data_IF_643643005533
#
_entry.id   IF_643643005533
#
_cell.length_a   1.000
_cell.length_b   1.000
_cell.length_c   1.000
_cell.angle_alpha   90.00
_cell.angle_beta   90.00
_cell.angle_gamma   90.00
#
_symmetry.space_group_name_H-M   'P 1'
#
loop_
_entity.id
_entity.type
_entity.pdbx_description
1 polymer ?
#
# COMPACT_ATOMS: atom_id res chain seq x y z
N UNK A 1 -7.16 1.34 31.53
CA UNK A 1 -7.11 0.97 30.29
C UNK A 1 -8.66 0.53 30.02
N UNK A 2 -8.93 0.82 29.11
CA UNK A 2 -10.54 0.34 28.47
C UNK A 2 -10.68 -0.87 27.79
N UNK A 3 -11.50 -2.13 28.42
CA UNK A 3 -11.08 -3.64 27.68
C UNK A 3 -11.93 -3.83 26.55
N UNK A 4 -12.53 -2.58 25.94
CA UNK A 4 -13.31 -2.33 24.39
C UNK A 4 -12.23 -1.41 23.55
N UNK A 5 -12.97 -1.50 21.85
CA UNK A 5 -12.52 -0.37 21.01
C UNK A 5 -13.41 -0.15 20.58
N UNK A 6 -14.46 0.45 21.53
CA UNK A 6 -16.02 1.07 20.41
C UNK A 6 -15.94 2.69 20.39
N UNK A 7 -16.77 3.04 19.32
CA UNK A 7 -16.72 3.99 18.96
C UNK A 7 -16.75 4.84 20.28
N UNK A 8 -17.67 4.77 21.27
CA UNK A 8 -17.46 5.45 22.70
C UNK A 8 -16.65 5.36 23.30
N UNK A 9 -15.43 4.44 23.47
CA UNK A 9 -14.23 4.73 24.07
C UNK A 9 -13.21 5.61 23.45
N UNK A 10 -13.05 5.24 21.80
CA UNK A 10 -12.47 6.35 21.06
C UNK A 10 -12.60 7.62 21.26
N UNK A 11 -14.13 8.21 21.25
CA UNK A 11 -14.73 9.08 21.13
C UNK A 11 -13.91 9.94 22.35
N UNK A 12 -14.20 9.13 23.46
CA UNK A 12 -14.21 9.60 24.89
C UNK A 12 -12.26 9.82 25.04
N UNK A 13 -11.87 8.80 24.90
CA UNK A 13 -9.96 9.30 24.69
C UNK A 13 -9.34 10.10 23.62
N UNK A 14 -10.23 10.44 22.46
CA UNK A 14 -9.40 11.44 21.83
C UNK A 14 -9.65 12.63 22.81
N UNK A 15 -11.35 12.98 22.54
CA UNK A 15 -11.64 14.12 23.28
C UNK A 15 -11.13 14.82 24.45
N UNK A 16 -10.85 13.46 25.67
CA UNK A 16 -9.85 13.55 26.67
C UNK A 16 -8.23 14.33 26.44
N UNK A 17 -7.98 13.73 25.29
CA UNK A 17 -6.56 13.95 24.69
C UNK A 17 -6.58 15.25 24.19
N UNK A 18 -7.45 15.94 23.82
CA UNK A 18 -7.54 17.47 23.23
C UNK A 18 -8.22 18.71 24.28
N UNK A 19 -8.64 18.27 25.00
CA UNK A 19 -9.21 18.77 26.14
C UNK A 19 -7.94 19.36 27.33
N UNK A 20 -7.44 18.26 27.45
CA UNK A 20 -5.80 18.09 28.11
C UNK A 20 -5.05 19.43 27.79
N UNK A 21 -5.19 19.40 26.27
CA UNK A 21 -3.85 20.55 25.60
C UNK A 21 -4.82 21.38 24.88
N UNK A 22 -5.77 21.82 25.91
CA UNK A 22 -6.76 23.24 25.91
C UNK A 22 -7.33 23.46 24.47
N UNK A 23 -7.67 22.16 23.65
CA UNK A 23 -8.33 22.70 21.85
C UNK A 23 -9.96 23.46 22.50
N UNK A 24 -9.57 24.93 21.87
CA UNK A 24 -11.05 25.20 21.48
C UNK A 24 -11.79 24.55 20.41
N UNK A 25 -12.82 23.91 20.93
CA UNK A 25 -13.86 23.18 19.93
C UNK A 25 -14.30 24.06 19.15
N UNK A 26 -14.87 25.38 19.01
CA UNK A 26 -15.42 26.12 18.17
C UNK A 26 -14.66 26.35 17.32
N UNK A 27 -13.35 26.47 17.28
CA UNK A 27 -12.34 26.11 16.05
C UNK A 27 -12.30 25.13 15.59
N UNK A 28 -12.62 24.02 15.83
CA UNK A 28 -12.79 22.84 14.90
C UNK A 28 -13.72 22.81 13.83
N UNK A 29 -12.46 22.70 12.52
CA UNK A 29 -13.41 22.91 10.83
C UNK A 29 -13.10 21.43 10.65
N UNK A 30 -12.74 20.28 11.14
CA UNK A 30 -12.67 18.79 10.22
C UNK A 30 -12.19 17.56 11.07
N UNK A 31 -12.61 16.32 10.76
CA UNK A 31 -12.13 15.37 11.07
C UNK A 31 -11.70 14.89 10.01
N UNK A 32 -10.47 14.12 9.90
CA UNK A 32 -10.62 12.84 8.91
C UNK A 32 -10.06 11.06 9.48
N UNK A 33 -10.56 10.29 9.40
CA UNK A 33 -10.63 9.13 9.91
C UNK A 33 -10.53 8.10 8.83
N UNK A 34 -10.35 6.93 9.08
CA UNK A 34 -9.51 5.53 7.69
C UNK A 34 -10.84 5.12 7.59
N UNK A 35 -12.03 5.31 8.14
CA UNK A 35 -13.48 4.66 7.48
C UNK A 35 -13.88 3.39 7.98
N UNK A 36 -13.34 3.07 8.73
CA UNK A 36 -13.79 2.17 9.87
C UNK A 36 -15.17 2.21 10.46
N UNK A 37 -16.02 1.10 10.16
CA UNK A 37 -17.15 0.91 11.02
C UNK A 37 -17.58 2.70 11.77
N UNK A 38 -16.67 2.06 13.27
CA UNK A 38 -16.80 2.17 14.52
C UNK A 38 -16.24 4.36 14.21
N UNK A 39 -15.63 4.39 13.33
CA UNK A 39 -14.94 5.89 12.69
C UNK A 39 -16.38 6.67 12.48
N UNK A 40 -17.18 6.05 10.83
CA UNK A 40 -18.19 6.67 9.77
C UNK A 40 -19.62 6.74 10.06
N UNK A 41 -19.53 5.27 11.66
CA UNK A 41 -21.27 4.84 11.73
C UNK A 41 -21.99 6.44 11.94
N UNK A 42 -23.03 6.60 10.88
CA UNK A 42 -24.19 7.15 10.78
C UNK A 42 -25.06 7.78 12.06
N UNK A 43 -24.74 6.59 13.16
CA UNK A 43 -25.64 7.18 14.44
C UNK A 43 -24.83 7.24 15.82
N UNK A 44 -23.63 6.50 15.84
CA UNK A 44 -22.92 6.05 17.25
C UNK A 44 -21.52 6.33 16.61
N UNK A 45 -20.76 6.63 15.15
CA UNK A 45 -19.60 6.63 15.03
C UNK A 45 -18.51 7.79 15.44
N UNK A 46 -17.38 7.84 15.73
CA UNK A 46 -16.97 9.07 16.14
C UNK A 46 -16.69 10.19 15.56
N UNK A 47 -17.06 9.81 14.62
CA UNK A 47 -16.99 11.54 13.65
C UNK A 47 -18.80 12.26 13.29
N UNK A 48 -19.90 11.50 13.91
CA UNK A 48 -20.68 11.58 14.14
C UNK A 48 -20.79 12.51 15.45
N UNK A 49 -20.45 12.51 16.52
CA UNK A 49 -19.86 12.64 18.32
C UNK A 49 -19.05 13.72 17.59
N UNK A 50 -18.27 13.81 17.13
CA UNK A 50 -17.18 14.82 16.88
C UNK A 50 -18.29 15.91 16.44
N UNK A 51 -18.77 15.48 15.21
CA UNK A 51 -19.42 16.43 14.79
C UNK A 51 -20.88 17.32 15.14
N UNK A 52 -21.24 16.03 16.26
CA UNK A 52 -22.64 16.63 17.49
C UNK A 52 -21.53 17.76 17.91
N UNK A 53 -20.64 17.39 18.99
CA UNK A 53 -19.74 18.12 19.83
C UNK A 53 -19.56 19.20 19.39
N UNK A 54 -18.76 19.62 17.93
CA UNK A 54 -18.00 20.42 17.66
C UNK A 54 -19.54 21.22 17.43
N UNK A 55 -20.57 20.95 16.51
CA UNK A 55 -21.80 21.75 15.93
C UNK A 55 -22.57 22.52 17.63
N UNK A 56 -22.66 21.90 18.24
CA UNK A 56 -22.63 22.10 19.57
C UNK A 56 -22.13 23.66 20.44
N UNK A 57 -21.19 24.04 20.21
CA UNK A 57 -19.63 24.89 20.34
C UNK A 57 -19.26 26.06 19.63
N UNK A 58 -19.93 25.53 18.13
CA UNK A 58 -19.95 26.91 17.25
C UNK A 58 -20.58 26.99 15.92
N UNK A 59 -22.03 26.88 17.06
CA UNK A 59 -23.10 27.54 16.60
C UNK A 59 -23.95 27.27 15.41
N UNK A 60 -23.25 26.06 14.75
CA UNK A 60 -23.94 24.75 13.77
C UNK A 60 -23.09 25.06 12.51
N UNK A 61 -21.41 26.28 12.63
CA UNK A 61 -21.14 25.94 11.50
C UNK A 61 -20.78 24.57 11.04
N UNK A 62 -20.27 24.57 9.84
CA UNK A 62 -19.67 23.34 8.90
C UNK A 62 -18.82 22.71 9.55
N UNK A 63 -18.88 21.90 10.14
CA UNK A 63 -17.91 21.09 10.36
C UNK A 63 -17.85 19.80 8.98
N UNK A 64 -16.38 19.39 8.77
CA UNK A 64 -16.34 18.40 7.56
C UNK A 64 -15.55 17.04 8.26
N UNK A 65 -16.06 15.71 7.75
CA UNK A 65 -16.07 14.75 7.88
C UNK A 65 -15.26 14.09 6.24
N UNK A 66 -13.76 13.52 6.52
CA UNK A 66 -13.52 13.17 5.02
C UNK A 66 -12.56 11.60 5.82
N UNK A 67 -12.55 10.66 4.73
CA UNK A 67 -11.72 9.55 4.59
C UNK A 67 -10.53 10.19 4.62
N UNK A 68 -9.67 9.53 5.28
CA UNK A 68 -7.93 9.83 5.15
C UNK A 68 -7.82 9.07 3.61
N UNK A 69 -6.90 10.17 2.76
CA UNK A 69 -6.43 10.24 1.75
C UNK A 69 -5.45 8.74 1.17
N UNK A 70 -4.39 8.17 2.21
CA UNK A 70 -4.03 7.47 2.19
C UNK A 70 -4.69 6.13 2.05
N UNK A 71 -5.33 5.66 3.52
CA UNK A 71 -6.11 4.58 3.12
C UNK A 71 -7.08 4.51 2.23
N UNK A 72 -7.63 5.47 1.38
CA UNK A 72 -8.71 5.75 -0.01
C UNK A 72 -7.35 4.99 -1.01
N UNK A 73 -6.04 5.64 -0.84
CA UNK A 73 -5.26 5.11 -2.04
C UNK A 73 -4.64 3.56 -1.75
N UNK A 74 -4.78 3.10 -0.59
CA UNK A 74 -4.46 1.54 -0.15
C UNK A 74 -5.63 0.61 -0.93
N UNK A 75 -6.93 1.47 -0.53
CA UNK A 75 -7.98 0.94 -1.07
C UNK A 75 -8.10 0.45 -2.63
N UNK A 76 -7.69 1.38 -3.49
CA UNK A 76 -7.83 1.27 -4.59
C UNK A 76 -6.62 0.65 -5.39
N UNK A 77 -5.39 -0.23 -4.71
CA UNK A 77 -4.19 -1.01 -5.05
C UNK A 77 -4.98 -2.59 -4.68
N UNK A 78 -5.92 -2.44 -3.78
CA UNK A 78 -6.97 -3.87 -4.04
C UNK A 78 -7.65 -4.32 -5.05
N UNK A 79 -7.53 -3.92 -5.95
CA UNK A 79 -8.07 -3.56 -7.44
C UNK A 79 -7.24 -4.63 -8.53
N UNK A 80 -5.79 -5.05 -7.87
CA UNK A 80 -4.66 -5.55 -8.39
C UNK A 80 -5.32 -6.74 -8.70
N UNK A 81 -5.76 -7.41 -7.64
CA UNK A 81 -5.82 -8.99 -7.69
C UNK A 81 -4.86 -9.87 -7.86
N UNK A 82 -3.29 -9.70 -7.03
CA UNK A 82 -2.03 -9.92 -7.38
C UNK A 82 -1.70 -11.32 -5.91
N UNK A 83 -2.89 -11.91 -5.73
CA UNK A 83 -2.30 -12.50 -4.15
C UNK A 83 -1.78 -13.77 -4.80
N UNK A 84 -1.74 -14.65 -5.73
CA UNK A 84 -1.23 -15.56 -6.17
C UNK A 84 0.46 -15.46 -5.90
N UNK A 85 1.08 -13.86 -6.20
CA UNK A 85 2.16 -13.66 -6.60
C UNK A 85 2.07 -13.30 -4.88
N UNK A 86 1.85 -12.61 -4.20
CA UNK A 86 1.70 -11.81 -2.78
C UNK A 86 1.81 -13.31 -1.35
N UNK A 87 0.71 -14.32 -2.13
CA UNK A 87 1.07 -15.27 -1.35
C UNK A 87 2.11 -16.02 -1.06
N UNK A 88 2.89 -16.75 -2.07
CA UNK A 88 4.12 -16.76 -2.36
C UNK A 88 5.64 -15.88 -1.77
N UNK A 89 5.54 -14.81 -2.00
CA UNK A 89 6.20 -13.53 -1.53
C UNK A 89 6.12 -13.79 0.32
N UNK A 90 4.68 -13.53 0.50
CA UNK A 90 4.92 -13.51 2.07
C UNK A 90 5.01 -14.79 2.21
N UNK A 91 4.75 -15.94 2.46
CA UNK A 91 5.12 -17.55 3.03
C UNK A 91 6.49 -17.73 2.52
N UNK A 92 7.40 -17.26 1.53
CA UNK A 92 8.47 -17.33 1.58
C UNK A 92 9.73 -16.82 2.65
N UNK A 93 9.20 -15.22 2.35
CA UNK A 93 9.85 -14.31 3.19
C UNK A 93 9.59 -14.37 5.27
N UNK A 94 8.73 -15.24 5.62
CA UNK A 94 7.91 -15.34 6.72
C UNK A 94 8.75 -16.78 7.24
N UNK A 95 8.77 -17.77 6.18
CA UNK A 95 9.95 -18.67 6.54
C UNK A 95 11.19 -18.90 6.67
N UNK A 96 11.93 -17.49 5.71
CA UNK A 96 13.12 -17.27 6.10
C UNK A 96 13.40 -16.15 7.16
N UNK A 97 12.28 -15.43 7.36
CA UNK A 97 12.43 -14.25 8.42
C UNK A 97 12.02 -13.98 10.20
N UNK A 98 11.14 -15.37 10.45
CA UNK A 98 10.05 -15.88 11.33
C UNK A 98 11.33 -16.96 12.17
N UNK A 99 12.32 -17.33 11.92
CA UNK A 99 13.47 -18.15 12.44
C UNK A 99 14.64 -17.76 12.53
N UNK A 100 15.12 -17.27 13.78
CA UNK A 100 16.67 -16.77 13.74
C UNK A 100 17.75 -17.52 12.94
N UNK A 101 17.48 -18.71 12.73
CA UNK A 101 18.75 -19.67 12.37
C UNK A 101 18.40 -19.13 10.66
N UNK A 102 17.37 -19.27 10.14
CA UNK A 102 16.91 -19.30 8.78
C UNK A 102 17.67 -17.90 8.22
N UNK A 103 17.27 -16.79 9.09
CA UNK A 103 17.48 -15.24 8.68
C UNK A 103 19.23 -15.09 8.71
N UNK A 104 20.11 -15.73 9.73
CA UNK A 104 21.09 -15.58 9.98
C UNK A 104 22.13 -16.55 9.00
N UNK A 105 21.52 -18.12 8.48
CA UNK A 105 21.84 -18.53 7.19
C UNK A 105 21.82 -17.84 5.89
N UNK A 106 20.78 -17.20 5.78
CA UNK A 106 20.42 -16.65 4.87
C UNK A 106 21.12 -15.24 4.42
N UNK A 107 21.39 -14.40 5.51
CA UNK A 107 21.87 -13.15 5.93
C UNK A 107 23.69 -13.92 5.44
N UNK A 108 23.89 -14.63 6.07
CA UNK A 108 25.23 -15.56 5.73
C UNK A 108 25.67 -15.75 4.20
N UNK A 109 24.35 -16.93 3.61
CA UNK A 109 24.10 -16.89 2.04
C UNK A 109 24.56 -15.45 1.62
N UNK A 110 23.74 -14.36 1.52
CA UNK A 110 23.75 -12.44 1.19
C UNK A 110 25.39 -11.99 1.34
N UNK A 111 25.73 -12.34 2.50
CA UNK A 111 27.47 -11.77 2.66
C UNK A 111 28.51 -12.62 1.64
N UNK A 112 28.20 -14.07 1.32
CA UNK A 112 29.32 -14.76 0.61
C UNK A 112 29.26 -14.36 -0.82
N UNK A 113 27.71 -13.62 -1.14
CA UNK A 113 27.86 -12.81 -2.79
C UNK A 113 28.42 -11.64 -2.69
N UNK A 114 28.83 -11.21 -1.77
CA UNK A 114 28.34 -9.85 -1.59
C UNK A 114 27.48 -8.49 -1.59
N UNK A 115 26.76 -9.84 -1.41
CA UNK A 115 25.09 -8.63 -0.75
C UNK A 115 24.84 -8.19 0.19
N UNK A 116 24.88 -6.74 0.23
CA UNK A 116 24.86 -6.03 1.39
C UNK A 116 23.57 -6.04 2.03
N UNK A 117 22.27 -5.81 1.24
CA UNK A 117 20.91 -5.79 1.54
C UNK A 117 20.03 -7.05 1.74
N UNK A 118 19.24 -7.36 3.08
CA UNK A 118 18.80 -8.26 3.50
C UNK A 118 17.11 -8.28 3.61
N UNK A 119 16.24 -9.11 2.92
CA UNK A 119 14.65 -9.36 3.32
C UNK A 119 14.30 -8.38 3.99
N UNK A 120 13.17 -7.15 4.08
CA UNK A 120 12.96 -7.16 5.38
C UNK A 120 11.67 -8.08 5.88
N UNK A 121 11.40 -7.91 7.54
CA UNK A 121 10.87 -8.50 7.67
C UNK A 121 8.55 -8.07 7.55
N UNK A 122 8.26 -9.12 6.83
CA UNK A 122 7.07 -8.42 6.50
C UNK A 122 6.02 -8.76 7.40
N UNK A 123 5.29 -7.17 7.79
CA UNK A 123 4.30 -6.71 8.62
C UNK A 123 3.15 -6.50 7.75
N UNK A 124 1.59 -7.29 7.98
CA UNK A 124 0.41 -6.85 6.79
C UNK A 124 0.20 -5.41 7.34
N UNK A 125 0.69 -4.63 8.71
CA UNK A 125 0.12 -3.31 8.39
C UNK A 125 0.26 -2.31 8.12
N UNK A 126 1.33 -2.21 6.58
CA UNK A 126 1.73 -1.63 5.90
C UNK A 126 1.78 -1.13 4.34
N UNK A 127 1.14 -1.02 3.69
CA UNK A 127 1.40 -0.92 2.09
C UNK A 127 3.54 -0.67 1.76
N UNK A 128 3.26 0.54 2.67
CA UNK A 128 5.29 1.26 2.26
C UNK A 128 6.22 -0.30 2.48
N UNK A 129 5.54 -0.98 3.39
CA UNK A 129 6.61 -2.02 3.59
C UNK A 129 6.41 -3.27 2.72
N UNK A 130 4.79 -3.93 2.31
CA UNK A 130 4.42 -4.47 0.88
C UNK A 130 5.67 -4.31 -0.09
N UNK A 131 5.81 -3.19 -0.64
CA UNK A 131 6.56 -2.59 -1.58
C UNK A 131 8.26 -2.88 -1.42
N UNK A 132 8.78 -2.87 -0.24
CA UNK A 132 9.80 -2.58 0.14
C UNK A 132 10.27 -4.56 0.00
N UNK A 133 9.35 -4.95 0.36
CA UNK A 133 9.42 -6.68 0.46
C UNK A 133 9.77 -7.31 -0.84
N UNK A 134 8.42 -6.88 -1.45
CA UNK A 134 8.31 -7.15 -3.19
C UNK A 134 9.58 -6.91 -3.83
N UNK A 135 10.32 -5.55 -3.44
CA UNK A 135 11.88 -5.17 -4.33
C UNK A 135 12.33 -6.03 -4.01
N UNK A 136 12.84 -6.32 -2.38
CA UNK A 136 13.75 -6.87 -1.94
C UNK A 136 13.94 -8.25 -2.75
N UNK A 137 12.47 -9.07 -2.31
CA UNK A 137 12.30 -10.04 -2.90
C UNK A 137 12.48 -10.42 -4.50
N UNK A 138 12.46 -9.48 -5.29
CA UNK A 138 12.44 -9.91 -6.84
C UNK A 138 13.90 -9.65 -7.15
N UNK A 139 14.79 -8.79 -6.06
CA UNK A 139 16.33 -8.56 -6.38
C UNK A 139 16.91 -10.03 -5.71
N UNK A 140 16.64 -10.07 -4.64
CA UNK A 140 16.79 -11.94 -4.62
C UNK A 140 16.91 -12.66 -4.83
N UNK A 141 16.01 -13.25 -5.71
CA UNK A 141 15.07 -14.29 -6.60
C UNK A 141 15.94 -15.22 -6.39
N UNK A 142 17.02 -15.09 -6.89
CA UNK A 142 18.22 -16.11 -7.17
C UNK A 142 18.45 -16.77 -5.83
N UNK A 143 18.94 -16.33 -4.90
CA UNK A 143 19.55 -16.46 -3.76
C UNK A 143 18.48 -17.13 -2.59
N UNK A 144 17.00 -16.47 -3.08
CA UNK A 144 16.16 -17.00 -2.22
C UNK A 144 15.72 -18.55 -3.05
N UNK A 145 16.01 -18.39 -3.76
CA UNK A 145 15.35 -19.61 -4.90
C UNK A 145 16.45 -20.86 -4.58
N UNK A 146 17.70 -20.56 -4.68
CA UNK A 146 19.34 -21.26 -3.68
C UNK A 146 18.86 -22.06 -2.34
N UNK A 147 18.56 -20.68 -1.41
CA UNK A 147 17.98 -21.06 0.03
C UNK A 147 17.32 -21.90 0.10
N UNK A 148 15.78 -21.68 -0.26
CA UNK A 148 14.93 -22.99 -0.32
C UNK A 148 15.15 -24.21 -1.11
N UNK A 149 15.92 -24.36 -2.33
CA UNK A 149 15.83 -25.34 -2.54
C UNK A 149 17.00 -26.39 -1.26
N UNK A 150 18.22 -25.54 -0.86
CA UNK A 150 18.55 -26.19 0.47
C UNK A 150 17.74 -26.44 1.72
N UNK A 151 16.58 -25.84 1.92
CA UNK A 151 16.18 -26.02 3.03
C UNK A 151 14.70 -27.00 2.72
N UNK A 152 15.00 -27.56 1.62
CA UNK A 152 14.18 -28.92 0.86
C UNK A 152 12.05 -28.11 0.84
N UNK A 153 12.65 -27.33 0.36
CA UNK A 153 11.01 -26.56 -0.28
C UNK A 153 11.45 -25.46 -0.89
N UNK A 154 11.66 -25.62 -2.23
CA UNK A 154 11.53 -25.61 -3.26
C UNK A 154 10.65 -24.70 -3.98
N UNK A 155 10.44 -23.00 -4.47
CA UNK A 155 9.56 -22.63 -4.49
C UNK A 155 9.92 -22.35 -6.26
N UNK A 156 8.79 -23.21 -6.76
CA UNK A 156 8.71 -23.40 -7.68
C UNK A 156 7.94 -22.20 -9.10
N UNK A 157 7.16 -21.87 -8.42
CA UNK A 157 7.00 -20.16 -8.89
C UNK A 157 7.53 -19.37 -9.62
N UNK A 158 8.89 -19.15 -8.96
CA UNK A 158 10.61 -19.01 -9.52
C UNK A 158 10.91 -19.01 -10.59
N UNK A 159 10.74 -20.58 -11.40
CA UNK A 159 10.70 -21.49 -12.58
C UNK A 159 9.79 -20.39 -13.14
N UNK A 160 8.54 -20.52 -13.17
CA UNK A 160 7.78 -19.75 -13.60
C UNK A 160 7.70 -18.54 -14.69
N UNK A 161 8.08 -18.44 -15.83
CA UNK A 161 8.70 -17.09 -16.73
C UNK A 161 6.92 -15.89 -16.62
N UNK A 162 5.63 -16.54 -16.59
CA UNK A 162 4.37 -16.11 -16.42
C UNK A 162 4.39 -15.47 -14.95
N UNK A 163 4.43 -16.24 -13.64
CA UNK A 163 5.02 -15.47 -12.15
C UNK A 163 5.76 -14.41 -12.20
N UNK A 164 6.78 -15.13 -12.85
CA UNK A 164 7.56 -13.83 -12.76
C UNK A 164 7.71 -12.54 -13.46
N UNK A 165 7.04 -12.22 -14.53
CA UNK A 165 6.37 -11.10 -14.93
C UNK A 165 5.19 -10.77 -13.72
N UNK A 166 4.03 -11.09 -13.46
CA UNK A 166 3.44 -10.94 -12.30
C UNK A 166 4.21 -10.41 -11.62
N UNK A 167 5.36 -10.89 -10.84
CA UNK A 167 5.82 -10.37 -9.87
C UNK A 167 6.47 -8.71 -10.19
N UNK A 168 6.96 -8.89 -11.45
CA UNK A 168 8.26 -7.93 -11.90
C UNK A 168 7.18 -6.20 -12.23
N UNK A 169 6.22 -6.81 -12.75
CA UNK A 169 4.90 -5.64 -12.69
C UNK A 169 4.62 -5.46 -11.23
N UNK A 170 4.15 -6.29 -10.43
CA UNK A 170 3.88 -6.15 -9.03
C UNK A 170 4.54 -4.91 -8.78
N UNK A 171 5.70 -5.23 -8.55
CA UNK A 171 7.13 -4.52 -8.26
C UNK A 171 7.00 -3.27 -8.57
N UNK A 172 6.72 -2.80 -9.51
CA UNK A 172 6.91 -1.53 -10.55
C UNK A 172 5.57 -0.87 -10.18
N UNK A 173 4.61 -1.33 -10.54
CA UNK A 173 3.18 -0.26 -9.91
C UNK A 173 2.67 -0.47 -8.47
N UNK A 174 3.55 -0.98 -7.44
CA UNK A 174 3.84 -0.50 -6.29
C UNK A 174 4.81 -0.24 -5.73
N UNK A 175 5.83 0.35 -6.58
CA UNK A 175 6.68 1.13 -6.54
C UNK A 175 6.12 3.05 -6.77
N UNK A 176 5.51 2.85 -7.79
CA UNK A 176 4.70 3.97 -8.47
C UNK A 176 3.71 4.04 -7.10
N UNK A 177 2.84 3.30 -6.80
CA UNK A 177 1.84 3.50 -5.79
C UNK A 177 2.58 4.22 -4.35
N UNK A 178 3.61 3.37 -3.96
CA UNK A 178 4.14 3.88 -2.62
C UNK A 178 5.27 5.01 -2.98
N UNK A 179 5.49 6.01 -4.30
CA UNK A 179 5.45 7.59 -3.89
C UNK A 179 4.47 8.07 -4.54
N UNK A 180 3.66 8.13 -4.64
CA UNK A 180 2.17 8.33 -4.60
C UNK A 180 1.86 9.02 -3.02
N UNK A 181 2.26 7.58 -2.27
CA UNK A 181 1.91 7.57 -0.84
C UNK A 181 2.66 8.73 -0.28
N UNK A 182 4.24 8.55 -0.94
CA UNK A 182 5.03 9.83 -0.04
C UNK A 182 4.52 10.89 -0.38
N UNK A 183 4.26 10.95 -1.48
CA UNK A 183 3.23 12.78 -1.62
C UNK A 183 2.11 13.10 -1.18
N UNK A 184 1.14 11.88 -0.72
CA UNK A 184 0.13 12.08 0.08
C UNK A 184 0.20 12.29 1.38
N UNK A 185 1.62 11.94 1.73
CA UNK A 185 2.02 12.08 3.33
C UNK A 185 3.05 13.72 3.82
N UNK A 186 3.01 13.83 5.07
CA UNK A 186 3.79 14.48 5.42
C UNK A 186 3.27 16.16 6.03
N UNK A 187 3.65 16.76 6.54
CA UNK A 187 3.24 18.34 7.25
C UNK A 187 3.41 19.38 6.11
N UNK A 188 2.96 20.23 6.11
CA UNK A 188 3.26 21.53 5.62
C UNK A 188 2.29 21.25 4.41
N UNK A 189 1.91 20.63 3.44
CA UNK A 189 1.03 20.44 2.29
C UNK A 189 -0.81 21.03 2.30
N UNK A 190 -0.64 21.85 1.34
CA UNK A 190 -1.88 21.97 1.07
C UNK A 190 -3.09 20.98 0.70
N UNK A 191 -4.38 21.33 0.60
CA UNK A 191 -5.44 20.36 -0.44
C UNK A 191 -5.58 20.13 -1.89
N UNK A 192 -5.47 21.33 -2.10
CA UNK A 192 -4.50 21.66 -3.54
C UNK A 192 -3.51 20.76 -3.83
N UNK A 193 -2.43 20.67 -3.66
CA UNK A 193 -1.40 19.93 -3.66
C UNK A 193 -1.54 18.60 -3.73
N UNK A 194 -2.73 17.80 -2.87
CA UNK A 194 -3.23 16.40 -2.41
C UNK A 194 -4.04 16.03 -3.90
N UNK A 195 -4.86 16.88 -4.16
CA UNK A 195 -6.16 16.74 -5.63
C UNK A 195 -4.98 16.90 -6.75
N UNK A 196 -3.80 17.26 -7.07
CA UNK A 196 -3.10 17.82 -7.66
C UNK A 196 -1.99 16.14 -8.00
N UNK A 197 -1.93 16.14 -6.99
CA UNK A 197 -0.66 14.75 -6.76
C UNK A 197 -1.85 13.33 -7.25
N UNK A 198 -3.13 13.11 -6.90
CA UNK A 198 -4.05 12.69 -7.37
C UNK A 198 -4.14 12.36 -8.61
N UNK A 199 -4.81 13.57 -9.23
CA UNK A 199 -4.97 14.02 -10.44
C UNK A 199 -3.56 13.79 -11.75
N UNK A 200 -2.12 14.41 -11.08
CA UNK A 200 -1.02 13.66 -11.63
C UNK A 200 -1.72 11.92 -12.34
N UNK A 201 -1.33 11.34 -10.72
CA UNK A 201 -1.32 9.91 -10.81
C UNK A 201 -2.18 9.52 -11.81
N UNK A 202 -3.80 10.08 -11.47
CA UNK A 202 -4.20 9.05 -12.94
C UNK A 202 -4.28 9.32 -14.25
N UNK A 203 -3.54 10.32 -14.17
CA UNK A 203 -2.89 10.85 -15.72
C UNK A 203 -1.65 9.84 -15.81
N UNK A 204 -0.94 9.78 -15.09
CA UNK A 204 0.11 8.48 -15.15
C UNK A 204 -0.71 6.88 -15.77
N UNK A 205 -1.58 6.75 -14.96
CA UNK A 205 -2.16 5.66 -15.10
C UNK A 205 -2.88 5.77 -16.49
N UNK A 206 -3.52 6.42 -16.88
CA UNK A 206 -4.15 6.01 -18.38
C UNK A 206 -3.17 6.25 -19.23
N UNK A 207 -1.99 6.66 -19.10
CA UNK A 207 -0.79 7.23 -19.99
C UNK A 207 -0.09 5.59 -19.95
N UNK A 208 0.32 5.01 -18.85
CA UNK A 208 0.81 3.44 -18.68
C UNK A 208 -0.31 2.57 -19.33
N UNK A 209 -1.79 2.46 -19.20
CA UNK A 209 -2.59 1.42 -20.01
C UNK A 209 -2.58 2.25 -21.21
N UNK A 210 -2.34 3.10 -21.81
CA UNK A 210 -1.97 2.67 -23.66
C UNK A 210 -0.82 2.50 -24.13
N UNK A 211 0.10 3.10 -23.08
CA UNK A 211 1.61 2.40 -23.81
C UNK A 211 1.63 0.58 -23.37
N UNK A 212 0.94 0.15 -22.23
CA UNK A 212 0.72 -1.24 -22.22
C UNK A 212 -0.21 -2.30 -23.72
N UNK A 213 -1.27 -1.45 -23.79
CA UNK A 213 -2.20 -1.90 -24.75
C UNK A 213 -1.06 -2.14 -26.01
N UNK A 214 -0.23 -1.05 -25.91
CA UNK A 214 1.09 -1.05 -27.38
C UNK A 214 1.87 -2.05 -26.96
N UNK A 215 2.26 -2.93 -25.89
CA UNK A 215 3.11 -3.67 -25.73
C UNK A 215 4.56 -2.80 -25.16
N UNK A 216 4.08 -1.54 -24.86
CA UNK A 216 5.37 -0.84 -24.02
C UNK A 216 6.01 -0.67 -22.66
N UNK A 217 5.97 -1.36 -21.69
CA UNK A 217 6.39 -1.01 -20.73
C UNK A 217 7.48 -0.48 -19.92
N UNK A 218 7.91 0.70 -21.03
CA UNK A 218 8.61 2.41 -20.63
C UNK A 218 8.87 2.46 -18.97
N UNK A 219 7.68 2.35 -18.37
CA UNK A 219 7.40 2.81 -16.87
C UNK A 219 7.71 1.44 -15.65
N UNK A 220 8.31 0.52 -16.57
CA UNK A 220 7.65 -0.66 -15.70
C UNK A 220 9.14 -1.61 -15.75
N UNK A 221 10.34 -0.57 -14.93
CA UNK A 221 11.62 -1.33 -15.70
C UNK A 221 11.81 -2.65 -15.31
N UNK A 222 11.27 -3.56 -14.36
CA UNK A 222 11.15 -4.83 -13.78
C UNK A 222 10.68 -5.58 -14.92
N UNK A 223 9.56 -5.41 -14.89
CA UNK A 223 8.30 -5.98 -16.35
C UNK A 223 9.48 -5.79 -17.69
N UNK A 224 9.93 -4.67 -18.09
CA UNK A 224 10.78 -4.88 -18.95
C UNK A 224 12.03 -5.68 -19.19
N UNK A 225 12.59 -5.57 -18.10
CA UNK A 225 14.05 -6.58 -17.98
C UNK A 225 13.63 -8.00 -18.18
N UNK A 226 12.46 -8.35 -17.27
CA UNK A 226 11.83 -9.97 -17.26
C UNK A 226 11.22 -10.15 -19.15
N UNK A 227 10.55 -9.21 -19.74
CA UNK A 227 10.21 -9.66 -20.62
C UNK A 227 11.20 -9.55 -22.25
N UNK A 228 12.13 -8.59 -21.44
CA UNK A 228 13.60 -8.57 -23.06
C UNK A 228 14.05 -10.38 -23.32
N UNK A 229 13.89 -11.05 -22.16
CA UNK A 229 14.71 -12.34 -22.53
C UNK A 229 12.95 -13.23 -23.43
N UNK A 230 11.83 -13.03 -23.79
CA UNK A 230 11.00 -13.61 -24.37
C UNK A 230 9.87 -12.56 -25.09
N UNK A 231 10.30 -11.88 -26.02
CA UNK A 231 9.29 -10.97 -27.19
C UNK A 231 8.15 -11.11 -27.21
N UNK A 232 7.36 -11.92 -26.90
CA UNK A 232 5.97 -12.67 -27.50
C UNK A 232 5.14 -12.41 -26.47
N UNK A 233 5.52 -11.73 -24.86
CA UNK A 233 4.53 -11.34 -23.92
C UNK A 233 3.86 -10.47 -23.91
N UNK A 234 2.16 -11.03 -23.89
CA UNK A 234 0.79 -10.67 -23.92
C UNK A 234 0.83 -9.55 -22.61
N UNK A 235 0.88 -8.05 -22.78
CA UNK A 235 0.93 -7.09 -22.31
C UNK A 235 -1.16 -6.55 -21.57
N UNK A 236 -1.55 -7.15 -22.60
CA UNK A 236 -3.17 -7.03 -21.95
C UNK A 236 -3.48 -7.62 -20.61
N UNK A 237 -2.71 -8.39 -20.02
CA UNK A 237 -3.17 -8.87 -18.62
C UNK A 237 -2.75 -7.18 -18.05
N UNK A 238 -1.76 -6.94 -17.95
CA UNK A 238 -1.20 -6.06 -17.18
C UNK A 238 -1.41 -4.22 -17.38
N UNK A 239 -2.07 -4.07 -18.58
CA UNK A 239 -3.09 -2.78 -19.30
C UNK A 239 -4.04 -3.20 -18.13
N UNK A 240 -4.91 -4.22 -18.18
CA UNK A 240 -6.31 -4.50 -17.51
C UNK A 240 -6.49 -4.35 -16.03
N UNK A 241 -5.17 -4.45 -15.39
CA UNK A 241 -4.88 -4.46 -13.69
C UNK A 241 -4.65 -2.28 -14.03
N UNK A 242 -4.23 -2.12 -14.91
CA UNK A 242 -3.97 -0.59 -14.65
C UNK A 242 -5.28 0.00 -14.84
N UNK A 243 -6.03 -0.43 -16.21
CA UNK A 243 -7.66 0.37 -16.17
C UNK A 243 -8.17 0.08 -14.59
N UNK A 244 -8.48 -1.24 -14.09
CA UNK A 244 -8.83 -1.34 -12.89
C UNK A 244 -8.81 -0.22 -11.87
N UNK A 245 -7.19 -0.13 -11.54
CA UNK A 245 -6.80 0.61 -10.29
C UNK A 245 -7.54 1.94 -10.74
N UNK A 246 -7.06 2.34 -12.50
CA UNK A 246 -7.49 3.71 -12.76
C UNK A 246 -9.29 4.12 -12.21
N UNK A 247 -10.27 3.20 -12.45
CA UNK A 247 -11.19 3.26 -12.18
C UNK A 247 -11.22 3.36 -10.54
N UNK A 248 -11.02 2.48 -9.81
CA UNK A 248 -10.86 2.85 -8.27
C UNK A 248 -10.60 4.36 -8.02
N UNK A 249 -9.42 4.52 -9.13
CA UNK A 249 -9.11 6.21 -8.70
C UNK A 249 -10.02 6.90 -8.93
N UNK A 250 -10.78 7.14 -9.50
CA UNK A 250 -11.58 7.69 -10.24
C UNK A 250 -13.11 8.02 -9.48
N UNK A 251 -13.20 6.73 -9.12
CA UNK A 251 -14.49 6.25 -7.97
C UNK A 251 -14.00 6.94 -6.76
N UNK A 252 -13.17 6.77 -6.36
CA UNK A 252 -12.79 6.94 -4.95
C UNK A 252 -12.26 8.90 -4.14
N UNK A 253 -11.50 9.59 -5.39
CA UNK A 253 -11.12 10.34 -5.54
C UNK A 253 -11.71 11.43 -6.58
N UNK A 254 -12.96 12.10 -6.52
CA UNK A 254 -14.16 12.73 -7.34
C UNK A 254 -13.35 14.02 -6.63
#
# INVERSE_FOLDING_TARGET
MMDTTTAEDIFGSVVAALDRVGVDWSRAVSLATDGAPSMVGKKAGVATKFKDKVQALNGGDRFWTFHCILHQEALCCKSLKMDHVMEVVVRTVNFIRSRGLNHRQFDKLLSDSNITHSLPYHTEVRWLSRGAVLRHFFDLREEIRQFMEKKGKPVLELQSQEWLRDLAFLVDITEHLNNLNKMLQGRKKVVTQFSDNIHAFKLKLTLWEMQLANGNPAHFPCLRDVCVTRPDADMKLYKDKIAGLLREFEKRFQ
#
